data_IF_419290250302
#
_entry.id   IF_419290250302
#
_cell.length_a   1.000
_cell.length_b   1.000
_cell.length_c   1.000
_cell.angle_alpha   90.00
_cell.angle_beta   90.00
_cell.angle_gamma   90.00
#
_symmetry.space_group_name_H-M   'P 1'
#
loop_
_entity.id
_entity.type
_entity.pdbx_description
1 polymer ?
#
# COMPACT_ATOMS: atom_id res chain seq x y z
N UNK A 1 3.00 -5.34 5.46
CA UNK A 1 3.71 -6.30 4.32
C UNK A 1 4.94 -6.78 5.14
N UNK A 2 5.54 -6.02 5.92
CA UNK A 2 6.92 -5.91 6.56
C UNK A 2 6.63 -7.68 7.53
N UNK A 3 5.83 -7.09 8.32
CA UNK A 3 5.57 -8.35 9.17
C UNK A 3 5.10 -9.89 8.60
N UNK A 4 4.73 -9.53 7.20
CA UNK A 4 4.22 -10.97 6.44
C UNK A 4 5.73 -11.47 5.57
N UNK A 5 6.47 -10.46 4.82
CA UNK A 5 7.64 -11.05 4.93
C UNK A 5 8.68 -11.54 6.19
N UNK A 6 8.18 -10.99 7.19
CA UNK A 6 9.15 -12.15 8.53
C UNK A 6 8.84 -13.10 8.94
N UNK A 7 7.57 -13.62 8.88
CA UNK A 7 7.23 -14.55 9.29
C UNK A 7 7.43 -15.30 8.26
N UNK A 8 8.09 -15.43 6.67
CA UNK A 8 8.97 -16.01 5.65
C UNK A 8 7.60 -16.28 4.72
N UNK A 9 6.39 -15.50 4.59
CA UNK A 9 5.66 -15.82 3.42
C UNK A 9 5.65 -14.94 2.00
N UNK A 10 6.70 -13.91 2.41
CA UNK A 10 7.17 -13.37 1.04
C UNK A 10 8.62 -13.77 0.73
N UNK A 11 9.46 -14.67 0.06
CA UNK A 11 10.56 -14.97 0.17
C UNK A 11 11.28 -14.42 -1.03
N UNK A 12 10.71 -14.29 -2.26
CA UNK A 12 10.91 -13.88 -3.55
C UNK A 12 10.85 -12.89 -4.04
N UNK A 13 11.39 -11.93 -4.98
CA UNK A 13 11.55 -10.31 -5.26
C UNK A 13 10.18 -10.74 -5.99
N UNK A 14 8.75 -9.68 -6.39
CA UNK A 14 7.56 -9.67 -6.60
C UNK A 14 6.78 -9.50 -6.03
N UNK A 15 5.52 -9.36 -6.99
CA UNK A 15 4.54 -8.52 -5.97
C UNK A 15 3.46 -9.26 -6.10
N UNK A 16 2.90 -9.44 -4.79
CA UNK A 16 2.06 -10.30 -3.70
C UNK A 16 0.35 -9.63 -3.35
N UNK A 17 -0.19 -10.09 -3.96
CA UNK A 17 -1.94 -9.46 -3.70
C UNK A 17 -2.68 -10.34 -2.32
N UNK A 18 -2.27 -9.38 -1.61
CA UNK A 18 -2.57 -10.58 -0.27
C UNK A 18 -3.42 -9.63 0.82
N UNK A 19 -4.09 -10.62 1.66
CA UNK A 19 -4.91 -9.78 2.78
C UNK A 19 -4.16 -9.43 4.32
N UNK A 20 -4.03 -8.28 4.42
CA UNK A 20 -3.23 -7.69 5.66
C UNK A 20 -4.29 -7.41 6.65
N UNK A 21 -3.97 -7.29 7.40
CA UNK A 21 -4.69 -6.65 8.83
C UNK A 21 -3.83 -6.37 9.78
N UNK A 22 -3.89 -4.91 9.79
CA UNK A 22 -3.49 -3.86 10.66
C UNK A 22 -3.96 -3.86 11.65
N UNK A 23 -3.04 -3.82 12.89
CA UNK A 23 -3.33 -3.14 14.12
C UNK A 23 -4.50 -2.53 14.20
N UNK A 24 -5.38 -2.28 14.87
CA UNK A 24 -6.99 -1.37 15.03
C UNK A 24 -7.81 -1.74 14.15
N UNK A 25 -7.40 -2.22 12.97
CA UNK A 25 -8.41 -2.29 11.96
C UNK A 25 -9.58 -3.51 12.35
N UNK A 26 -10.09 -2.99 12.36
CA UNK A 26 -12.08 -3.96 12.04
C UNK A 26 -11.75 -5.52 11.60
N UNK A 27 -11.31 -4.96 9.80
CA UNK A 27 -11.65 -6.11 9.19
C UNK A 27 -10.07 -5.99 8.28
N UNK A 28 -9.53 -7.11 7.48
CA UNK A 28 -8.61 -7.31 6.95
C UNK A 28 -9.12 -6.46 5.62
N UNK A 29 -8.01 -6.03 4.86
CA UNK A 29 -8.36 -6.14 3.45
C UNK A 29 -6.98 -6.48 2.50
N UNK A 30 -7.27 -6.26 1.10
CA UNK A 30 -6.36 -6.76 -0.15
C UNK A 30 -5.08 -5.35 -0.22
N UNK A 31 -4.22 -5.66 -0.30
CA UNK A 31 -2.74 -4.98 -0.62
C UNK A 31 -2.09 -5.76 -1.38
N UNK A 32 -1.38 -4.25 -2.21
CA UNK A 32 -0.81 -4.90 -3.36
C UNK A 32 0.83 -4.76 -2.05
N UNK A 33 1.80 -5.92 -1.86
CA UNK A 33 3.13 -6.06 -0.83
C UNK A 33 4.09 -6.47 -1.89
N UNK A 34 5.34 -5.70 -2.59
CA UNK A 34 6.33 -5.63 -3.16
C UNK A 34 7.78 -5.88 -2.13
N UNK A 35 7.91 -7.23 -2.73
CA UNK A 35 9.52 -7.46 -2.03
C UNK A 35 10.85 -6.89 -2.85
N UNK A 36 11.21 -5.91 -1.92
CA UNK A 36 12.23 -5.30 -2.50
C UNK A 36 13.26 -5.35 -1.90
N UNK A 37 14.35 -5.72 -1.66
CA UNK A 37 15.67 -5.50 -1.10
C UNK A 37 15.74 -6.60 0.53
N UNK A 38 14.88 -7.50 0.64
CA UNK A 38 14.51 -8.07 1.84
C UNK A 38 13.80 -7.04 2.67
N UNK A 39 13.06 -6.33 1.98
CA UNK A 39 11.81 -5.70 2.81
C UNK A 39 10.66 -5.92 2.13
N UNK A 40 9.48 -6.15 2.94
CA UNK A 40 8.17 -6.02 2.53
C UNK A 40 7.72 -4.49 2.51
N UNK A 41 7.17 -3.90 0.98
CA UNK A 41 6.57 -2.85 1.17
C UNK A 41 5.11 -2.81 0.97
N UNK A 42 4.04 -2.41 1.36
CA UNK A 42 3.03 -1.96 0.87
C UNK A 42 3.16 -0.40 0.23
N UNK A 43 2.38 -1.17 -0.88
CA UNK A 43 1.44 -0.58 -2.04
C UNK A 43 0.18 0.49 -1.03
N UNK A 44 0.53 1.78 -1.22
CA UNK A 44 -0.87 2.68 -1.11
C UNK A 44 -1.29 3.60 -2.61
N UNK A 45 -0.13 3.71 -3.20
CA UNK A 45 -1.33 4.28 -4.32
C UNK A 45 0.08 3.87 -5.37
N UNK A 46 -0.70 3.50 -6.95
CA UNK A 46 -0.40 3.86 -8.01
C UNK A 46 -0.88 3.94 -9.25
N UNK A 47 0.13 4.31 -10.17
CA UNK A 47 -0.27 5.55 -11.47
C UNK A 47 1.27 4.59 -12.09
N UNK A 48 0.14 4.75 -13.15
CA UNK A 48 1.16 4.10 -14.68
C UNK A 48 0.42 4.66 -16.18
N UNK A 49 -1.06 5.09 -16.47
CA UNK A 49 -1.55 5.10 -17.58
C UNK A 49 -2.67 6.14 -17.77
N UNK A 50 -3.30 6.37 -16.22
CA UNK A 50 -4.60 7.68 -16.32
C UNK A 50 -5.44 6.64 -16.68
N UNK A 51 -5.61 5.61 -16.60
CA UNK A 51 -7.07 4.86 -16.76
C UNK A 51 -7.88 4.68 -15.75
N UNK A 52 -7.25 5.33 -14.15
CA UNK A 52 -8.16 5.50 -13.27
C UNK A 52 -8.38 7.59 -13.02
N UNK A 53 -9.21 7.87 -13.22
CA UNK A 53 -9.17 9.41 -12.10
C UNK A 53 -9.15 9.48 -10.98
N UNK A 54 -7.98 10.32 -10.40
CA UNK A 54 -7.39 10.90 -9.16
C UNK A 54 -8.20 11.85 -8.56
N UNK A 55 -9.11 12.56 -9.80
CA UNK A 55 -10.45 13.85 -8.73
C UNK A 55 -11.32 13.38 -8.24
N UNK A 56 -11.43 12.97 -7.34
CA UNK A 56 -12.60 12.43 -6.67
C UNK A 56 -12.99 12.72 -5.15
N UNK A 57 -13.98 12.95 -4.95
CA UNK A 57 -14.76 13.30 -3.75
C UNK A 57 -13.98 12.52 -2.25
N UNK A 58 -13.72 13.06 -1.08
CA UNK A 58 -13.39 13.09 0.11
C UNK A 58 -13.69 11.52 0.56
N UNK A 59 -14.62 11.31 0.71
CA UNK A 59 -15.73 9.57 0.55
C UNK A 59 -14.90 8.62 -0.22
N UNK A 60 -14.70 9.04 -1.47
CA UNK A 60 -13.96 8.19 -2.17
C UNK A 60 -12.65 7.80 -2.05
N UNK A 61 -11.59 8.74 -1.68
CA UNK A 61 -10.39 8.76 -1.06
C UNK A 61 -10.35 7.85 0.25
N UNK A 62 -11.53 7.87 0.98
CA UNK A 62 -11.47 7.41 2.63
C UNK A 62 -11.49 6.01 2.39
N UNK A 63 -12.74 5.52 1.23
CA UNK A 63 -12.84 3.88 0.79
C UNK A 63 -11.49 3.49 -0.19
N UNK A 64 -10.95 4.09 -0.56
CA UNK A 64 -10.11 3.81 -1.59
C UNK A 64 -11.00 3.47 -2.88
N UNK A 65 -10.04 3.59 -4.30
CA UNK A 65 -10.82 3.38 -5.76
C UNK A 65 -9.48 3.04 -6.42
N UNK A 66 -9.94 2.25 -7.66
CA UNK A 66 -9.28 1.60 -8.64
C UNK A 66 -9.11 0.20 -8.64
N UNK A 67 -8.14 -0.27 -8.95
CA UNK A 67 -7.67 -1.82 -9.20
C UNK A 67 -6.15 -1.97 -8.63
N UNK A 68 -5.93 -2.97 -7.65
CA UNK A 68 -4.45 -3.44 -7.27
C UNK A 68 -4.09 -3.64 -8.33
N UNK A 69 -4.28 -4.39 -9.50
CA UNK A 69 -3.67 -4.69 -10.57
C UNK A 69 -3.18 -3.68 -11.57
N UNK A 70 -4.20 -2.34 -11.44
CA UNK A 70 -3.93 -1.55 -12.15
C UNK A 70 -3.24 -0.27 -11.29
N UNK A 71 -3.91 1.05 -11.64
CA UNK A 71 -4.05 2.32 -10.72
C UNK A 71 -5.09 1.87 -9.81
N UNK A 72 -4.24 2.93 -8.84
CA UNK A 72 -5.25 2.79 -7.08
C UNK A 72 -4.99 3.21 -6.28
N UNK A 73 -5.91 4.06 -5.66
CA UNK A 73 -5.56 4.58 -3.90
C UNK A 73 -6.10 3.39 -3.13
N UNK A 74 -5.47 3.17 -2.21
CA UNK A 74 -5.77 2.01 -1.01
C UNK A 74 -6.88 2.69 0.08
N UNK A 75 -7.23 3.60 0.38
CA UNK A 75 -8.03 4.63 0.97
C UNK A 75 -7.17 4.83 2.23
N UNK A 76 -7.80 6.06 2.89
CA UNK A 76 -7.43 6.95 3.83
C UNK A 76 -7.43 6.09 4.71
N UNK A 77 -8.43 5.57 5.13
CA UNK A 77 -8.85 4.84 6.50
C UNK A 77 -8.18 3.11 7.03
N UNK A 78 -7.52 2.79 5.61
CA UNK A 78 -6.18 2.04 5.13
C UNK A 78 -5.18 2.26 5.87
N UNK A 79 -5.20 3.53 4.96
CA UNK A 79 -3.81 4.18 5.27
C UNK A 79 -3.77 4.45 6.79
N UNK A 80 -4.74 5.17 7.21
CA UNK A 80 -4.44 5.49 9.13
C UNK A 80 -4.05 4.09 9.54
N UNK A 81 -4.83 3.22 9.40
CA UNK A 81 -4.79 2.30 10.56
C UNK A 81 -3.39 1.35 10.26
N UNK A 82 -2.47 1.19 8.53
CA UNK A 82 -1.07 0.88 8.84
C UNK A 82 -0.19 1.59 9.58
N UNK A 83 -0.60 3.29 9.55
CA UNK A 83 0.56 4.44 9.93
C UNK A 83 0.54 4.66 11.38
N UNK A 84 -0.73 4.29 12.06
CA UNK A 84 -0.96 4.24 13.41
C UNK A 84 -0.75 2.64 14.24
N UNK A 85 0.07 1.94 13.83
CA UNK A 85 0.53 0.95 14.49
C UNK A 85 1.64 1.26 15.07
N UNK A 86 1.86 1.44 16.48
CA UNK A 86 3.57 1.87 16.60
C UNK A 86 4.02 3.22 16.20
N UNK A 87 4.70 3.27 16.51
CA UNK A 87 5.51 4.50 16.36
C UNK A 87 6.65 4.12 15.04
N UNK A 88 5.85 4.47 13.99
CA UNK A 88 6.57 4.54 12.61
C UNK A 88 7.27 6.09 12.30
N UNK A 89 8.18 6.47 12.30
CA UNK A 89 8.36 7.69 12.30
C UNK A 89 7.54 8.14 10.86
N UNK A 90 7.08 9.13 11.11
CA UNK A 90 6.63 9.72 9.75
C UNK A 90 7.02 10.30 7.97
N UNK A 91 8.61 10.13 8.55
CA UNK A 91 9.75 10.17 7.05
C UNK A 91 10.09 9.16 7.12
N UNK A 92 9.80 8.06 6.77
CA UNK A 92 10.06 7.14 6.29
C UNK A 92 8.88 6.12 5.00
N UNK A 93 7.73 6.58 4.95
CA UNK A 93 5.94 6.28 4.91
C UNK A 93 6.15 6.76 3.27
N UNK A 94 7.05 7.22 2.38
CA UNK A 94 6.52 7.85 0.93
C UNK A 94 7.78 7.97 0.35
N UNK A 95 8.23 6.17 -0.45
CA UNK A 95 9.36 6.32 -1.41
C UNK A 95 8.50 6.94 -2.77
N UNK A 96 8.37 8.11 -3.51
CA UNK A 96 8.53 8.31 -4.88
C UNK A 96 9.11 7.81 -5.76
N UNK A 97 8.96 6.61 -6.45
CA UNK A 97 9.97 6.52 -7.88
C UNK A 97 9.39 7.29 -8.77
N UNK A 98 10.40 8.50 -9.41
CA UNK A 98 9.64 8.89 -10.91
C UNK A 98 10.76 8.58 -12.03
N UNK A 99 10.07 7.46 -12.35
CA UNK A 99 10.31 7.39 -13.91
C UNK A 99 8.77 6.32 -14.24
N UNK A 100 8.27 7.00 -15.08
CA UNK A 100 7.04 7.08 -15.65
C UNK A 100 6.01 6.61 -14.86
N UNK A 101 6.26 6.49 -13.63
CA UNK A 101 5.22 5.54 -12.69
C UNK A 101 5.33 6.04 -10.77
N UNK A 102 3.84 6.90 -10.99
CA UNK A 102 3.94 7.36 -9.25
C UNK A 102 3.31 6.52 -8.56
N UNK A 103 4.55 5.22 -7.80
CA UNK A 103 4.17 4.79 -6.65
C UNK A 103 4.46 5.26 -5.69
N UNK A 104 3.37 4.99 -4.63
CA UNK A 104 4.07 5.48 -3.39
C UNK A 104 4.14 4.37 -2.27
N UNK A 105 4.94 3.82 -1.38
CA UNK A 105 5.02 2.78 -0.57
C UNK A 105 5.21 2.92 0.68
N UNK A 106 4.72 2.24 1.78
CA UNK A 106 5.15 2.02 2.82
C UNK A 106 6.17 0.89 3.70
N UNK A 107 6.55 1.17 4.87
CA UNK A 107 7.05 -0.26 5.15
C UNK A 107 6.45 -0.70 6.51
#
# INVERSE_FOLDING_TARGET
>A
CQDVFEQGAMRFRGDYYIMIKPAGATHAFKALCKMVNNSGWTVIQKRQDGSVDFFRTWDEYRHGFGSLEGEFWLGNDNIHYLTSQGEYDLMNIIHIRQYNNMIAYMT
#
